data_IF_259448082008
#
_entry.id   IF_259448082008
#
_cell.length_a   1.000
_cell.length_b   1.000
_cell.length_c   1.000
_cell.angle_alpha   90.00
_cell.angle_beta   90.00
_cell.angle_gamma   90.00
#
_symmetry.space_group_name_H-M   'P 1'
#
loop_
_entity.id
_entity.type
_entity.pdbx_description
1 polymer ?
#
# COMPACT_ATOMS: atom_id res chain seq x y z
N UNK A 1 14.61 2.77 6.83
CA UNK A 1 14.04 3.80 6.59
C UNK A 1 13.00 4.25 5.48
N UNK A 2 12.14 3.69 4.88
CA UNK A 2 11.39 4.14 3.66
C UNK A 2 11.23 5.45 3.96
N UNK A 3 11.36 6.72 2.77
CA UNK A 3 10.93 8.01 2.85
C UNK A 3 8.96 7.74 2.12
N UNK A 4 8.35 8.73 2.68
CA UNK A 4 7.08 8.10 2.50
C UNK A 4 6.69 8.78 1.17
N UNK A 5 7.21 9.97 0.95
CA UNK A 5 6.76 10.92 -0.32
C UNK A 5 7.54 10.11 -1.30
N UNK A 6 8.83 9.19 -1.22
CA UNK A 6 8.78 8.90 -2.62
C UNK A 6 7.90 7.18 -2.73
N UNK A 7 7.79 6.81 -1.67
CA UNK A 7 7.00 5.37 -1.40
C UNK A 7 5.27 5.77 -2.18
N UNK A 8 4.75 7.04 -1.77
CA UNK A 8 3.20 7.36 -2.67
C UNK A 8 3.16 7.46 -4.19
N UNK A 9 4.50 8.30 -4.38
CA UNK A 9 5.04 8.82 -5.98
C UNK A 9 5.06 7.31 -6.49
N UNK A 10 5.42 6.40 -5.94
CA UNK A 10 5.94 5.02 -6.69
C UNK A 10 4.35 4.48 -6.66
N UNK A 11 3.81 4.19 -6.20
CA UNK A 11 2.62 4.00 -5.87
C UNK A 11 1.88 4.79 -7.13
N UNK A 12 1.88 6.47 -6.85
CA UNK A 12 0.96 6.49 -8.10
C UNK A 12 1.62 6.48 -9.00
N UNK A 13 2.89 6.14 -9.88
CA UNK A 13 3.20 5.68 -11.19
C UNK A 13 2.95 4.26 -11.10
N UNK A 14 2.63 3.67 -10.41
CA UNK A 14 3.14 2.14 -10.54
C UNK A 14 1.82 1.58 -11.53
N UNK A 15 1.79 0.61 -12.60
CA UNK A 15 0.86 0.36 -13.35
C UNK A 15 -0.61 -0.89 -12.90
N UNK A 16 -0.19 -1.57 -11.70
CA UNK A 16 -1.42 -2.41 -11.15
C UNK A 16 -1.66 -1.44 -9.82
N UNK A 17 -1.73 -0.14 -9.94
CA UNK A 17 -2.27 0.67 -8.97
C UNK A 17 -2.86 1.69 -9.28
N UNK A 18 -4.32 1.73 -8.72
CA UNK A 18 -5.25 3.09 -9.12
C UNK A 18 -4.92 3.94 -7.92
N UNK A 19 -5.50 5.34 -8.39
CA UNK A 19 -6.38 6.33 -7.16
C UNK A 19 -6.51 6.09 -5.75
N UNK A 20 -7.13 5.22 -6.09
CA UNK A 20 -8.11 4.45 -4.72
C UNK A 20 -7.07 3.77 -4.06
N UNK A 21 -5.99 3.06 -4.66
CA UNK A 21 -5.13 2.49 -3.71
C UNK A 21 -4.32 3.33 -3.10
N UNK A 22 -4.19 4.52 -4.10
CA UNK A 22 -2.90 5.52 -3.15
C UNK A 22 -3.95 6.17 -2.34
N UNK A 23 -5.09 6.44 -2.80
CA UNK A 23 -5.83 6.85 -1.00
C UNK A 23 -5.51 6.12 -0.01
N UNK A 24 -5.43 4.50 -0.35
CA UNK A 24 -5.84 4.30 1.01
C UNK A 24 -4.29 3.64 1.25
N UNK A 25 -3.24 4.31 0.63
CA UNK A 25 -2.39 4.34 1.17
C UNK A 25 -1.93 5.67 1.83
N UNK A 26 -2.47 7.09 1.75
CA UNK A 26 -2.45 8.03 2.46
C UNK A 26 -3.18 7.85 4.06
N UNK A 27 -4.03 6.96 3.97
CA UNK A 27 -5.14 5.98 5.23
C UNK A 27 -4.33 5.46 6.27
N UNK A 28 -2.88 4.52 5.60
CA UNK A 28 -1.92 3.68 6.47
C UNK A 28 -1.06 5.17 7.09
N UNK A 29 -1.01 6.04 6.24
CA UNK A 29 -0.20 7.32 6.78
C UNK A 29 -0.61 7.74 8.12
N UNK A 30 -2.00 7.53 7.97
CA UNK A 30 -3.20 8.04 9.40
C UNK A 30 -4.07 9.65 8.80
N UNK A 31 -3.85 9.92 7.34
CA UNK A 31 -4.52 10.82 6.41
C UNK A 31 -6.07 10.14 7.14
N UNK A 32 -7.40 10.79 6.93
CA UNK A 32 -8.83 11.06 7.41
C UNK A 32 -8.47 11.16 5.97
N UNK A 33 -9.53 9.63 5.59
CA UNK A 33 -9.82 9.50 3.84
C UNK A 33 -11.09 9.23 4.32
N UNK A 34 -11.94 9.10 3.02
CA UNK A 34 -13.55 9.03 3.31
C UNK A 34 -13.62 7.61 2.60
N UNK A 35 -13.69 6.74 2.93
CA UNK A 35 -13.79 4.98 2.08
C UNK A 35 -14.45 4.20 3.49
N UNK A 36 -14.95 2.75 2.91
CA UNK A 36 -15.42 1.68 3.59
C UNK A 36 -14.05 1.09 4.12
N UNK A 37 -14.77 0.38 5.19
CA UNK A 37 -13.84 -0.48 5.76
C UNK A 37 -13.22 -1.95 4.55
N UNK A 38 -14.43 -2.03 3.70
CA UNK A 38 -13.77 -2.78 2.76
C UNK A 38 -13.12 -2.19 1.04
N UNK A 39 -13.41 -1.00 0.79
CA UNK A 39 -12.29 -0.46 -0.11
C UNK A 39 -10.83 -0.39 0.73
N UNK A 40 -10.91 -0.27 2.04
CA UNK A 40 -9.56 -0.37 2.88
C UNK A 40 -9.01 -1.47 2.71
N UNK A 41 -9.62 -2.44 2.97
CA UNK A 41 -9.17 -3.92 3.06
C UNK A 41 -8.65 -4.48 1.30
N UNK A 42 -9.77 -4.18 0.73
CA UNK A 42 -9.59 -4.64 -0.68
C UNK A 42 -7.94 -3.89 -1.23
N UNK A 43 -7.75 -2.79 -1.34
CA UNK A 43 -7.06 -1.54 -1.75
C UNK A 43 -5.69 -2.26 -0.87
N UNK A 44 -5.16 -2.43 0.66
CA UNK A 44 -4.38 -2.64 1.21
C UNK A 44 -3.80 -4.22 0.84
N UNK A 45 -4.63 -4.76 0.32
CA UNK A 45 -4.84 -6.15 -0.39
C UNK A 45 -3.70 -5.78 -1.86
N UNK A 46 -4.33 -5.01 -1.92
CA UNK A 46 -3.62 -4.58 -3.62
C UNK A 46 -2.33 -3.88 -3.45
N UNK A 47 -2.25 -3.17 -2.95
CA UNK A 47 -0.99 -2.85 -2.15
C UNK A 47 -0.05 -3.87 -1.72
N UNK A 48 0.17 -5.23 -1.25
CA UNK A 48 0.25 -5.50 -0.95
C UNK A 48 0.96 -6.92 -1.96
N UNK A 49 0.50 -7.11 -2.74
CA UNK A 49 0.47 -7.60 -3.78
C UNK A 49 1.25 -6.76 -4.84
N UNK A 50 1.36 -6.07 -5.05
CA UNK A 50 1.94 -5.00 -6.09
C UNK A 50 3.54 -4.99 -5.03
N UNK A 51 3.79 -5.22 -4.01
CA UNK A 51 5.11 -5.23 -3.27
C UNK A 51 5.59 -4.33 -2.22
N UNK A 52 4.02 -3.26 -2.31
CA UNK A 52 4.51 -1.91 -1.46
C UNK A 52 4.49 -1.80 -0.11
N UNK A 53 3.63 -3.06 0.88
CA UNK A 53 3.44 -3.60 1.94
C UNK A 53 4.13 -4.90 2.24
N UNK A 54 4.86 -5.01 2.94
CA UNK A 54 5.77 -6.33 3.21
C UNK A 54 5.48 -6.46 4.53
N UNK A 55 4.72 -7.76 4.77
CA UNK A 55 4.28 -8.41 5.60
C UNK A 55 5.37 -8.94 6.34
N UNK A 56 5.75 -8.72 7.90
CA UNK A 56 6.58 -8.95 8.93
C UNK A 56 5.71 -9.63 9.94
N UNK A 57 5.13 -9.50 10.08
CA UNK A 57 4.42 -10.51 11.43
C UNK A 57 2.69 -11.01 10.81
N UNK A 58 2.47 -11.74 10.90
CA UNK A 58 1.05 -12.51 11.18
C UNK A 58 0.77 -13.09 12.33
N UNK A 59 -0.35 -12.85 12.96
CA UNK A 59 -1.21 -13.16 14.00
C UNK A 59 -2.45 -13.75 13.23
N UNK A 60 -2.85 -14.77 13.25
CA UNK A 60 -4.27 -15.46 12.58
C UNK A 60 -4.49 -15.00 11.40
N UNK A 61 -5.52 -13.94 11.36
CA UNK A 61 -5.66 -13.31 9.84
C UNK A 61 -5.38 -11.62 10.00
N UNK A 62 -4.89 -11.42 10.39
CA UNK A 62 -3.91 -10.15 10.89
C UNK A 62 -2.49 -10.00 10.35
N UNK A 63 -2.46 -9.40 9.47
CA UNK A 63 -0.88 -9.00 8.99
C UNK A 63 -0.43 -7.48 9.32
N UNK A 64 0.71 -7.41 10.08
CA UNK A 64 1.54 -6.58 10.43
C UNK A 64 2.34 -5.97 9.14
N UNK A 65 2.75 -4.93 8.33
CA UNK A 65 3.37 -4.72 7.29
C UNK A 65 3.90 -3.63 7.54
N UNK A 66 5.47 -3.61 6.52
CA UNK A 66 6.32 -2.31 6.46
C UNK A 66 6.19 -2.10 5.51
N UNK A 67 6.55 -0.72 4.66
CA UNK A 67 6.48 -0.04 3.59
C UNK A 67 7.68 -0.66 3.29
N UNK A 68 7.49 -0.94 1.57
CA UNK A 68 8.47 -1.12 0.67
C UNK A 68 8.31 -0.57 -0.65
N UNK A 69 9.17 -0.53 -1.35
CA UNK A 69 9.30 0.09 -3.00
C UNK A 69 9.58 -1.15 -3.88
N UNK A 70 8.59 -1.75 -4.45
CA UNK A 70 9.05 -2.82 -5.50
C UNK A 70 10.55 -2.81 -6.01
N UNK A 71 11.37 -3.67 -6.72
CA UNK A 71 11.98 -3.34 -7.46
C UNK A 71 11.59 -3.10 -9.01
N UNK A 72 11.81 -2.33 -9.68
CA UNK A 72 10.76 -1.91 -10.88
C UNK A 72 11.32 -3.10 -12.07
N UNK A 73 10.00 -3.44 -12.25
CA UNK A 73 9.73 -4.42 -12.85
C UNK A 73 10.25 -4.17 -14.40
N UNK A 74 11.37 -4.93 -14.68
CA UNK A 74 11.98 -4.89 -16.13
C UNK A 74 11.53 -5.23 -16.99
N UNK A 75 10.68 -4.91 -17.82
CA UNK A 75 9.61 -5.04 -18.69
C UNK A 75 10.47 -5.75 -19.82
#
# INVERSE_FOLDING_TARGET
MINTADWLEAIDKHEFTTDVDLLAAYGLLGVDIDRTPEEADESTLRLHFAGFLRPVAIDGNEYTYEFAIPPAIAA
#
